data_IF_678330943516
#
_entry.id   IF_678330943516
#
_cell.length_a   1.000
_cell.length_b   1.000
_cell.length_c   1.000
_cell.angle_alpha   90.00
_cell.angle_beta   90.00
_cell.angle_gamma   90.00
#
_symmetry.space_group_name_H-M   'P 1'
#
loop_
_entity.id
_entity.type
_entity.pdbx_description
1 polymer ?
#
# COMPACT_ATOMS: atom_id res chain seq x y z
N UNK A 1 -8.86 5.11 -20.44
CA UNK A 1 -9.85 5.28 -19.56
C UNK A 1 -9.49 4.33 -18.56
N UNK A 2 -8.91 5.00 -16.82
CA UNK A 2 -8.54 4.30 -16.25
C UNK A 2 -9.20 3.34 -15.78
N UNK A 3 -9.45 2.43 -15.66
CA UNK A 3 -10.42 1.61 -14.64
C UNK A 3 -10.51 2.23 -13.05
N UNK A 4 -11.54 2.19 -12.56
CA UNK A 4 -12.30 2.40 -11.20
C UNK A 4 -11.25 1.36 -10.23
N UNK A 5 -10.34 1.22 -9.52
CA UNK A 5 -9.75 0.67 -8.95
C UNK A 5 -11.06 0.13 -7.77
N UNK A 6 -11.62 -1.12 -7.86
CA UNK A 6 -12.92 -1.53 -7.83
C UNK A 6 -12.76 -1.25 -5.87
N UNK A 7 -14.04 -0.91 -5.56
CA UNK A 7 -13.97 -0.47 -3.88
C UNK A 7 -13.05 -1.86 -3.54
N UNK A 8 -12.07 -2.13 -2.73
CA UNK A 8 -11.19 -3.07 -2.23
C UNK A 8 -12.07 -3.43 -0.91
N UNK A 9 -12.97 -4.90 -1.04
CA UNK A 9 -13.38 -4.78 0.49
C UNK A 9 -12.83 -5.62 1.43
N UNK A 10 -12.72 -4.80 2.63
CA UNK A 10 -12.31 -5.33 4.06
C UNK A 10 -11.79 -6.80 3.65
N UNK A 11 -12.36 -7.88 2.69
CA UNK A 11 -11.55 -8.95 2.59
C UNK A 11 -10.52 -8.95 1.38
N UNK A 12 -10.26 -8.39 0.85
CA UNK A 12 -10.21 -7.95 -0.53
C UNK A 12 -8.36 -7.57 0.24
N UNK A 13 -8.81 -6.46 1.46
CA UNK A 13 -7.50 -5.83 2.01
C UNK A 13 -6.95 -6.51 2.31
N UNK A 14 -7.61 -8.16 3.61
CA UNK A 14 -6.79 -8.82 4.52
C UNK A 14 -5.94 -9.53 3.45
N UNK A 15 -6.92 -10.37 2.03
CA UNK A 15 -6.02 -10.94 1.03
C UNK A 15 -4.64 -10.30 0.28
N UNK A 16 -4.89 -8.87 0.37
CA UNK A 16 -4.19 -8.01 -0.12
C UNK A 16 -2.40 -8.56 1.08
N UNK A 17 -3.05 -7.95 1.87
CA UNK A 17 -2.21 -8.36 3.22
C UNK A 17 -1.35 -9.75 3.26
N UNK A 18 -2.10 -10.78 3.32
CA UNK A 18 -1.49 -12.20 3.33
C UNK A 18 -0.85 -12.75 2.28
N UNK A 19 -0.89 -11.93 1.13
CA UNK A 19 0.11 -12.16 -0.41
C UNK A 19 1.58 -11.19 0.09
N UNK A 20 0.89 -9.91 0.69
CA UNK A 20 2.64 -9.16 1.03
C UNK A 20 3.24 -10.23 1.81
N UNK A 21 2.73 -10.59 2.71
CA UNK A 21 3.50 -11.31 3.80
C UNK A 21 4.28 -12.64 3.37
N UNK A 22 3.00 -13.32 2.54
CA UNK A 22 4.24 -14.52 1.82
C UNK A 22 5.23 -14.26 0.96
N UNK A 23 4.99 -12.93 0.24
CA UNK A 23 6.17 -12.32 -0.72
C UNK A 23 7.16 -11.71 -0.15
N UNK A 24 7.23 -11.05 1.19
CA UNK A 24 7.93 -10.68 1.77
C UNK A 24 8.92 -11.06 2.88
N UNK A 25 8.08 -12.17 3.35
CA UNK A 25 8.67 -12.73 4.68
C UNK A 25 8.09 -12.04 6.05
N UNK A 26 7.35 -10.87 5.48
CA UNK A 26 6.94 -10.39 7.19
C UNK A 26 5.97 -11.11 7.28
N UNK A 27 5.49 -10.95 9.10
CA UNK A 27 4.63 -11.80 9.85
C UNK A 27 3.23 -10.76 9.09
N UNK A 28 2.33 -11.89 9.06
CA UNK A 28 0.41 -11.56 8.66
C UNK A 28 0.23 -10.16 9.31
N UNK A 29 0.39 -10.54 10.88
CA UNK A 29 -0.04 -9.69 12.08
C UNK A 29 0.33 -9.04 12.72
N UNK A 30 1.57 -8.71 12.14
CA UNK A 30 2.05 -7.38 11.83
C UNK A 30 1.92 -6.41 10.91
N UNK A 31 1.50 -6.33 9.72
CA UNK A 31 1.01 -5.87 8.77
C UNK A 31 -0.30 -5.66 9.12
N UNK A 32 -1.13 -6.66 9.56
CA UNK A 32 -2.32 -6.03 9.50
C UNK A 32 -2.90 -5.46 10.46
N UNK A 33 -1.73 -5.16 11.72
CA UNK A 33 -1.88 -4.49 12.81
C UNK A 33 -1.47 -3.00 12.79
N UNK A 34 -0.62 -2.95 12.05
CA UNK A 34 -0.02 -1.98 11.32
C UNK A 34 -0.75 -1.14 10.89
N UNK A 35 -1.77 -2.24 9.76
CA UNK A 35 -2.92 -1.20 8.60
C UNK A 35 -4.06 -0.43 9.59
N UNK A 36 -4.32 -1.26 10.63
CA UNK A 36 -5.07 -1.22 11.37
C UNK A 36 -5.34 0.09 12.23
N UNK A 37 -3.69 0.37 12.93
CA UNK A 37 -3.09 1.42 13.64
C UNK A 37 -3.12 2.90 12.35
N UNK A 38 -2.79 2.80 11.45
CA UNK A 38 -2.47 3.35 10.36
C UNK A 38 -3.86 4.05 9.68
N UNK A 39 -4.77 2.96 9.76
CA UNK A 39 -5.80 3.35 8.51
C UNK A 39 -6.95 3.00 8.50
N UNK A 40 -7.35 2.12 9.80
CA UNK A 40 -8.11 1.64 10.25
C UNK A 40 -8.84 0.86 9.58
N UNK A 41 -7.64 -0.18 8.55
CA UNK A 41 -8.23 -0.89 7.36
C UNK A 41 -8.69 -0.30 6.34
N UNK A 42 -8.69 1.09 6.19
CA UNK A 42 -9.30 1.70 5.04
C UNK A 42 -8.26 1.95 3.98
N UNK A 43 -8.37 1.47 2.79
CA UNK A 43 -7.61 1.27 1.47
C UNK A 43 -7.20 2.65 1.10
N UNK A 44 -8.86 3.39 1.27
CA UNK A 44 -8.65 5.13 0.66
C UNK A 44 -8.72 5.97 1.77
N UNK A 45 -7.58 5.64 2.67
CA UNK A 45 -7.71 6.46 4.11
C UNK A 45 -6.75 7.78 3.75
N UNK A 46 -7.01 9.20 3.78
CA UNK A 46 -6.02 10.15 3.66
C UNK A 46 -5.89 11.66 4.69
N UNK A 47 -4.81 11.34 4.96
CA UNK A 47 -4.63 12.48 6.25
C UNK A 47 -4.93 13.96 5.84
N UNK A 48 -5.43 14.55 6.54
CA UNK A 48 -5.79 16.21 6.52
C UNK A 48 -5.00 17.31 6.41
N UNK A 49 -3.81 16.87 7.11
CA UNK A 49 -2.69 17.69 7.33
C UNK A 49 -1.28 17.02 6.50
N UNK A 50 -1.81 16.12 6.35
CA UNK A 50 -0.46 15.62 5.24
C UNK A 50 -0.54 14.82 3.87
N UNK A 51 0.43 14.33 2.96
CA UNK A 51 -0.16 13.38 2.10
C UNK A 51 0.20 12.13 2.28
N UNK A 52 -0.02 11.66 3.64
CA UNK A 52 -0.42 10.46 3.84
C UNK A 52 -1.65 9.78 3.45
N UNK A 53 -1.36 8.33 2.77
CA UNK A 53 -2.16 7.99 2.13
C UNK A 53 -2.72 6.33 1.97
N UNK A 54 -3.70 5.61 2.36
CA UNK A 54 -3.80 4.35 1.66
C UNK A 54 -3.52 3.57 3.29
N UNK A 55 -3.20 1.98 2.98
CA UNK A 55 -3.35 1.46 4.40
C UNK A 55 -1.97 1.50 5.35
N UNK A 56 -0.93 2.14 4.65
CA UNK A 56 0.71 2.52 5.46
C UNK A 56 0.71 3.72 5.65
N UNK A 57 -0.57 4.40 5.32
CA UNK A 57 -0.06 6.29 5.38
C UNK A 57 1.38 6.14 5.05
N UNK A 58 1.86 5.82 4.22
CA UNK A 58 2.73 6.80 3.26
C UNK A 58 2.90 7.89 2.91
N UNK A 59 3.58 9.17 3.18
CA UNK A 59 3.81 10.06 2.56
C UNK A 59 4.15 10.15 1.18
N UNK A 60 3.96 11.04 0.40
CA UNK A 60 4.40 10.86 -1.20
C UNK A 60 5.70 10.44 -1.53
N UNK A 61 6.56 11.39 -1.05
CA UNK A 61 7.90 11.83 -1.02
C UNK A 61 8.56 10.07 -0.72
N UNK A 62 7.95 9.54 0.34
CA UNK A 62 9.09 8.37 0.87
C UNK A 62 8.14 7.45 -0.20
N UNK A 63 7.09 6.93 -0.35
CA UNK A 63 6.35 6.73 -1.75
C UNK A 63 7.07 6.54 -3.04
N UNK A 64 7.25 7.69 -3.29
CA UNK A 64 8.22 7.49 -5.09
C UNK A 64 9.23 7.40 -4.28
N UNK A 65 10.02 7.34 -3.50
CA UNK A 65 11.20 7.31 -3.45
C UNK A 65 11.28 5.36 -3.24
N UNK A 66 9.88 4.66 -2.62
CA UNK A 66 9.91 3.30 -2.52
C UNK A 66 10.02 2.59 -4.11
N UNK A 67 9.25 3.34 -4.71
CA UNK A 67 8.64 3.14 -6.05
C UNK A 67 10.20 3.24 -7.09
N UNK A 68 11.01 4.28 -6.92
CA UNK A 68 12.09 4.29 -7.34
C UNK A 68 13.26 3.45 -7.43
N UNK A 69 13.36 2.97 -5.93
CA UNK A 69 14.39 2.11 -5.52
C UNK A 69 13.62 0.79 -6.04
N UNK A 70 12.88 -0.15 -5.58
CA UNK A 70 11.97 -1.39 -5.65
C UNK A 70 10.82 -1.50 -6.83
N UNK A 71 10.55 -0.24 -7.17
CA UNK A 71 9.23 -1.04 -8.56
C UNK A 71 9.93 -1.67 -9.26
N UNK A 72 10.81 -1.35 -9.79
CA UNK A 72 11.20 -2.45 -11.18
C UNK A 72 10.53 -3.99 -10.74
N UNK A 73 11.60 -4.66 -9.53
CA UNK A 73 10.86 -5.85 -8.57
C UNK A 73 9.55 -5.92 -8.93
N UNK A 74 8.86 -4.81 -8.74
CA UNK A 74 7.27 -5.13 -8.50
C UNK A 74 6.44 -4.83 -9.69
N UNK A 75 7.12 -5.06 -10.74
CA UNK A 75 6.52 -4.77 -12.26
C UNK A 75 6.07 -2.86 -12.35
N UNK A 76 6.63 -2.20 -11.65
CA UNK A 76 6.77 -0.69 -11.88
C UNK A 76 7.49 0.21 -12.68
N UNK A 77 8.26 -0.92 -13.09
CA UNK A 77 9.73 -0.24 -13.58
C UNK A 77 9.33 1.10 -14.81
N UNK A 78 8.51 1.58 -15.32
CA UNK A 78 8.03 2.70 -15.93
C UNK A 78 7.95 3.76 -14.89
N UNK A 79 6.96 3.51 -13.88
CA UNK A 79 6.89 4.49 -12.82
C UNK A 79 8.05 4.81 -12.01
N UNK A 80 9.18 3.95 -11.55
CA UNK A 80 10.48 4.04 -10.64
C UNK A 80 11.46 5.14 -11.98
N UNK A 81 11.32 5.17 -13.34
CA UNK A 81 12.09 5.86 -14.30
C UNK A 81 11.66 6.99 -14.73
N UNK A 82 10.18 7.26 -14.28
CA UNK A 82 9.43 8.75 -14.56
C UNK A 82 9.78 9.74 -13.65
#
# INVERSE_FOLDING_TARGET
MSEPIAPVSQDGVRAAIARASQATGVDFSLLVETARRESALNPHARAGTSSATGLFQFIESTWLDMVRRHGAEHGLGAQANA
#
